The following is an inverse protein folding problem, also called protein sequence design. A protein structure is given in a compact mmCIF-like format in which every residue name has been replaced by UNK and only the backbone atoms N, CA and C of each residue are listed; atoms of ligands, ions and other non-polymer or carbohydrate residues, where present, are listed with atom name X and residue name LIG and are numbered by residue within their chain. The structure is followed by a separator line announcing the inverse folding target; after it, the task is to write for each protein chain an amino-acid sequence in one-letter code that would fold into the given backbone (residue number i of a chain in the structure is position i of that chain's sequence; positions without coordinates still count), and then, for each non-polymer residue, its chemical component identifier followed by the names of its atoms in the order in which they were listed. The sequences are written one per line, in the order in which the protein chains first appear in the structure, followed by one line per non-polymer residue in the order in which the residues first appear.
data_IF_623830793327
#
_entry.id   IF_623830793327
#
_cell.length_a   1.000
_cell.length_b   1.000
_cell.length_c   1.000
_cell.angle_alpha   90.00
_cell.angle_beta   90.00
_cell.angle_gamma   90.00
#
_symmetry.space_group_name_H-M   'P 1'
#
loop_
_entity.id
_entity.type
_entity.pdbx_description
1 polymer ?
#
# COMPACT_ATOMS: atom_id res chain seq x y z
N UNK A 1 0.60 9.70 17.23
CA UNK A 1 -0.23 9.25 16.20
C UNK A 1 0.73 10.32 14.97
N UNK A 2 0.58 10.15 14.13
CA UNK A 2 0.58 10.91 12.25
C UNK A 2 -0.60 11.15 11.77
N UNK A 3 -1.47 10.23 11.76
CA UNK A 3 -2.62 10.78 11.52
C UNK A 3 -3.48 11.97 12.52
N UNK A 4 -4.17 12.57 11.10
CA UNK A 4 -4.84 14.12 12.44
C UNK A 4 -6.29 13.60 12.77
N UNK A 5 -6.21 13.96 13.92
CA UNK A 5 -7.54 14.04 14.72
C UNK A 5 -8.77 13.55 14.04
N UNK A 6 -8.58 14.98 12.83
CA UNK A 6 -9.89 15.26 12.40
C UNK A 6 -9.96 14.59 10.95
N UNK A 7 -9.43 13.45 10.75
CA UNK A 7 -9.38 12.44 9.87
C UNK A 7 -10.14 11.17 9.96
N UNK A 8 -10.65 10.62 8.88
CA UNK A 8 -11.15 9.04 9.09
C UNK A 8 -9.98 8.31 8.50
N UNK A 9 -10.27 6.69 8.84
CA UNK A 9 -9.55 5.92 8.22
C UNK A 9 -10.16 4.67 8.46
N UNK A 10 -9.74 3.27 7.73
CA UNK A 10 -10.08 2.09 7.91
C UNK A 10 -8.69 1.00 7.68
N UNK A 11 -8.53 0.20 8.56
CA UNK A 11 -7.42 -0.78 8.47
C UNK A 11 -8.07 -1.89 8.40
N UNK A 12 -7.62 -2.59 7.30
CA UNK A 12 -8.00 -3.87 6.46
C UNK A 12 -6.74 -4.83 7.07
N UNK A 13 -7.44 -5.98 8.04
CA UNK A 13 -6.74 -7.04 8.52
C UNK A 13 -6.98 -8.34 8.74
N UNK A 14 -5.90 -9.21 8.71
CA UNK A 14 -6.44 -10.29 8.24
C UNK A 14 -6.01 -11.37 9.94
N UNK A 15 -5.55 -10.42 10.85
CA UNK A 15 -5.54 -10.61 11.72
C UNK A 15 -4.97 -9.56 12.80
N UNK A 16 -5.05 -9.42 14.13
CA UNK A 16 -5.17 -8.11 15.05
C UNK A 16 -3.18 -7.66 15.24
N UNK A 17 -3.26 -7.23 14.25
CA UNK A 17 -1.74 -6.82 13.87
C UNK A 17 -1.35 -4.99 14.17
N UNK A 18 -2.16 -4.51 13.34
CA UNK A 18 -2.09 -3.17 13.25
C UNK A 18 -3.37 -2.04 14.65
N UNK A 19 -2.95 -1.64 15.01
CA UNK A 19 -4.08 -1.31 15.76
C UNK A 19 -3.46 0.62 16.46
N UNK A 20 -4.68 1.65 17.09
CA UNK A 20 -3.87 2.70 16.91
C UNK A 20 -5.61 3.97 18.05
N UNK A 21 -4.69 4.33 19.13
CA UNK A 21 -5.70 5.26 19.79
C UNK A 21 -6.70 6.20 18.86
N UNK A 22 -6.65 6.75 17.37
CA UNK A 22 -6.82 7.67 16.92
C UNK A 22 -8.94 7.34 16.97
N UNK A 23 -9.19 8.27 16.75
CA UNK A 23 -10.55 7.97 17.48
C UNK A 23 -11.69 7.85 16.79
N UNK A 24 -11.41 8.37 14.95
CA UNK A 24 -12.17 7.56 13.88
C UNK A 24 -11.26 6.76 13.18
N UNK A 25 -10.69 5.59 13.91
CA UNK A 25 -10.79 4.57 12.68
C UNK A 25 -11.36 3.30 13.10
N UNK A 26 -11.51 2.86 11.81
CA UNK A 26 -12.53 1.62 11.53
C UNK A 26 -11.34 0.50 11.44
N UNK A 27 -12.12 -0.72 11.88
CA UNK A 27 -11.11 -2.11 12.13
C UNK A 27 -11.93 -3.15 11.42
N UNK A 28 -11.39 -3.75 10.15
CA UNK A 28 -12.36 -4.45 9.48
C UNK A 28 -11.01 -5.99 9.85
N UNK A 29 -11.78 -7.16 9.37
CA UNK A 29 -10.87 -8.30 10.04
C UNK A 29 -11.77 -9.25 9.00
N UNK A 30 -10.51 -10.13 8.40
CA UNK A 30 -11.41 -11.58 7.35
C UNK A 30 -12.07 -12.16 8.21
N UNK A 31 -12.82 -12.20 7.70
CA UNK A 31 -14.02 -13.59 8.57
C UNK A 31 -13.35 -14.95 7.71
N UNK A 32 -12.68 -15.95 8.51
CA UNK A 32 -12.46 -17.11 8.03
C UNK A 32 -13.16 -18.07 7.76
N UNK A 33 -14.05 -18.82 7.24
CA UNK A 33 -15.15 -19.77 7.50
C UNK A 33 -14.43 -21.32 8.20
N UNK A 34 -14.62 -21.30 9.05
CA UNK A 34 -14.12 -22.51 10.18
C UNK A 34 -15.63 -23.04 10.85
N UNK A 35 -15.98 -23.89 9.50
CA UNK A 35 -17.15 -24.88 9.87
C UNK A 35 -18.35 -24.51 9.09
N UNK A 36 -19.48 -24.59 10.05
CA UNK A 36 -21.35 -24.81 9.45
C UNK A 36 -21.46 -22.75 9.05
N UNK A 37 -20.64 -22.23 9.06
CA UNK A 37 -21.05 -20.92 8.42
C UNK A 37 -20.53 -20.41 7.13
N UNK A 38 -21.48 -19.86 6.44
CA UNK A 38 -22.00 -19.44 4.99
C UNK A 38 -21.05 -18.19 4.85
N UNK A 39 -20.98 -17.52 5.78
CA UNK A 39 -20.46 -16.21 5.66
C UNK A 39 -18.70 -16.33 5.56
N UNK A 40 -18.21 -15.48 4.47
CA UNK A 40 -16.90 -15.40 4.47
C UNK A 40 -16.27 -14.27 3.78
N UNK A 41 -15.45 -13.03 4.46
CA UNK A 41 -14.61 -12.15 3.95
C UNK A 41 -13.46 -12.09 3.69
N UNK A 42 -13.35 -11.98 2.44
CA UNK A 42 -11.44 -12.01 2.42
C UNK A 42 -11.23 -10.25 2.15
N UNK A 43 -9.50 -10.01 2.17
CA UNK A 43 -8.87 -9.27 2.25
C UNK A 43 -9.62 -8.25 1.49
N UNK A 44 -10.03 -8.80 -0.14
CA UNK A 44 -10.49 -7.93 -1.32
C UNK A 44 -12.04 -7.90 -1.02
N UNK A 45 -12.93 -8.50 -0.42
CA UNK A 45 -14.06 -7.88 -0.09
C UNK A 45 -14.16 -6.85 0.75
N UNK A 46 -13.51 -6.80 2.00
CA UNK A 46 -13.47 -5.54 2.84
C UNK A 46 -12.36 -4.34 1.99
N UNK A 47 -11.50 -4.56 1.36
CA UNK A 47 -11.13 -3.77 0.15
C UNK A 47 -12.35 -3.22 -0.18
N UNK A 48 -13.11 -3.50 -1.07
CA UNK A 48 -13.81 -2.99 -1.77
C UNK A 48 -15.13 -2.39 -0.80
N UNK A 49 -15.41 -2.97 0.36
CA UNK A 49 -16.38 -2.25 1.30
C UNK A 49 -15.27 -0.44 1.37
N UNK A 50 -14.26 -0.87 2.34
CA UNK A 50 -13.49 0.53 2.75
C UNK A 50 -13.35 1.50 1.50
N UNK A 51 -13.50 0.97 -0.01
CA UNK A 51 -13.62 2.15 -0.78
C UNK A 51 -14.75 2.80 -0.93
N UNK A 52 -15.79 2.24 -0.70
CA UNK A 52 -17.75 2.46 -0.63
C UNK A 52 -17.52 3.56 0.51
N UNK A 53 -16.57 3.91 1.33
CA UNK A 53 -16.59 4.37 2.54
C UNK A 53 -15.83 5.78 2.43
N UNK A 54 -16.29 7.13 2.65
CA UNK A 54 -15.68 8.59 2.11
C UNK A 54 -14.72 8.39 3.42
N UNK A 55 -13.52 7.90 3.48
CA UNK A 55 -12.19 7.93 4.02
C UNK A 55 -10.93 8.97 3.62
N UNK A 56 -10.28 9.46 4.43
CA UNK A 56 -8.89 10.11 3.85
C UNK A 56 -7.83 8.92 4.58
N UNK A 57 -7.98 7.88 5.03
CA UNK A 57 -6.67 7.12 4.97
C UNK A 57 -7.47 5.46 5.11
N UNK A 58 -6.99 4.51 3.66
CA UNK A 58 -6.96 3.24 3.55
C UNK A 58 -5.30 2.07 3.91
N UNK A 59 -5.88 1.62 5.02
CA UNK A 59 -4.83 0.78 5.27
C UNK A 59 -4.85 -0.56 5.01
N UNK A 60 -4.25 -1.50 4.35
CA UNK A 60 -4.00 -2.76 4.40
C UNK A 60 -2.81 -3.53 5.10
N UNK A 61 -3.27 -4.33 6.11
CA UNK A 61 -1.77 -4.43 7.18
C UNK A 61 -0.98 -5.36 6.17
N UNK A 62 -1.31 -6.16 5.17
CA UNK A 62 -0.44 -6.59 4.27
C UNK A 62 -0.92 -6.55 2.87
N UNK A 63 -0.33 -6.70 1.71
CA UNK A 63 -0.42 -7.07 0.76
C UNK A 63 -0.69 -8.24 0.20
N UNK A 64 -1.27 -9.80 -0.37
CA UNK A 64 -1.27 -10.70 -0.85
C UNK A 64 -1.40 -11.32 -2.34
N UNK A 65 -2.61 -10.34 -2.69
CA UNK A 65 -3.58 -10.94 -3.42
C UNK A 65 -3.86 -9.45 -4.43
N UNK A 66 -5.52 -10.19 -5.11
CA UNK A 66 -5.91 -8.89 -5.69
C UNK A 66 -6.64 -7.77 -4.88
N UNK A 67 -6.52 -7.82 -3.71
CA UNK A 67 -6.81 -7.00 -2.98
C UNK A 67 -5.97 -5.43 -3.23
N UNK A 68 -4.66 -5.71 -4.27
CA UNK A 68 -3.72 -5.01 -4.31
C UNK A 68 -4.59 -3.27 -5.49
N UNK A 69 -5.60 -4.58 -6.21
CA UNK A 69 -6.07 -3.61 -7.31
C UNK A 69 -7.26 -2.61 -6.92
N UNK A 70 -7.56 -2.35 -5.13
CA UNK A 70 -8.50 -1.81 -4.49
C UNK A 70 -7.18 -0.79 -4.09
N UNK A 71 -6.56 -1.06 -3.37
CA UNK A 71 -5.43 -0.57 -2.74
C UNK A 71 -4.68 0.72 -3.68
N UNK A 72 -4.18 0.00 -4.99
CA UNK A 72 -3.83 0.71 -6.32
C UNK A 72 -4.56 1.91 -6.55
N UNK A 73 -6.04 1.36 -6.65
CA UNK A 73 -7.10 2.49 -7.14
C UNK A 73 -7.52 3.62 -6.32
N UNK A 74 -7.70 2.96 -4.73
CA UNK A 74 -7.70 4.27 -3.89
C UNK A 74 -6.40 5.09 -4.21
N UNK A 75 -5.51 4.64 -3.98
CA UNK A 75 -3.83 5.36 -4.11
C UNK A 75 -4.26 6.72 -5.22
N UNK A 76 -4.69 5.97 -6.28
CA UNK A 76 -4.48 6.82 -7.84
C UNK A 76 -5.84 7.84 -7.70
N UNK A 77 -6.63 7.45 -6.93
CA UNK A 77 -8.02 8.53 -6.42
C UNK A 77 -7.95 9.70 -5.46
N UNK A 78 -7.40 9.43 -4.64
CA UNK A 78 -6.61 10.75 -3.62
C UNK A 78 -6.77 10.01 -2.30
N UNK A 79 -6.60 8.87 -1.93
CA UNK A 79 -6.73 8.68 -0.43
C UNK A 79 -5.47 8.41 0.00
N UNK A 80 -5.25 8.65 1.11
CA UNK A 80 -3.69 8.30 1.82
C UNK A 80 -3.53 6.66 2.41
N UNK A 81 -3.09 5.76 1.52
CA UNK A 81 -2.82 4.61 1.40
C UNK A 81 -1.42 4.29 2.07
N UNK A 82 -1.88 3.79 3.00
CA UNK A 82 -0.42 2.14 3.82
C UNK A 82 -0.61 1.07 3.67
N UNK A 83 0.20 0.27 3.18
CA UNK A 83 0.28 -0.95 3.43
C UNK A 83 1.52 -1.54 3.97
N UNK A 84 1.97 -3.10 3.54
CA UNK A 84 3.36 -3.99 3.66
C UNK A 84 2.67 -4.79 2.77
N UNK A 85 4.19 -5.21 2.05
CA UNK A 85 4.37 -5.87 0.87
C UNK A 85 5.65 -7.00 1.20
N UNK A 86 5.52 -8.25 1.03
CA UNK A 86 7.05 -8.87 0.84
C UNK A 86 7.63 -8.58 -0.19
N UNK A 87 9.00 -8.95 -0.16
CA UNK A 87 9.90 -7.94 -1.14
C UNK A 87 11.42 -8.44 -0.39
N UNK A 88 12.55 -8.03 -1.46
CA UNK A 88 13.73 -8.56 -1.25
C UNK A 88 14.75 -6.75 -1.55
N UNK A 89 13.79 -5.85 -1.90
CA UNK A 89 14.01 -4.83 -1.87
C UNK A 89 12.99 -3.93 -2.83
N UNK A 90 13.37 -2.50 -2.46
CA UNK A 90 12.33 -1.43 -2.72
C UNK A 90 11.51 -1.30 -4.23
N UNK A 91 12.69 -1.64 -5.06
CA UNK A 91 12.03 -1.98 -6.35
C UNK A 91 11.16 -3.45 -6.81
N UNK A 92 11.32 -4.90 -5.93
CA UNK A 92 10.74 -5.89 -6.07
C UNK A 92 9.61 -6.01 -5.46
N UNK A 93 9.50 -5.00 -4.24
CA UNK A 93 8.17 -4.91 -3.59
C UNK A 93 6.86 -4.61 -4.48
N UNK A 94 7.38 -3.26 -5.12
CA UNK A 94 6.94 -2.58 -6.16
C UNK A 94 6.18 -3.11 -7.33
N UNK A 95 7.03 -3.67 -8.24
CA UNK A 95 7.03 -4.99 -8.78
C UNK A 95 5.93 -6.17 -8.75
N UNK A 96 6.54 -6.61 -7.35
CA UNK A 96 5.29 -7.72 -6.87
C UNK A 96 3.74 -7.10 -6.92
N UNK A 97 4.26 -5.82 -6.23
CA UNK A 97 2.75 -5.36 -5.84
C UNK A 97 2.32 -5.19 -7.42
N UNK A 98 2.39 -4.47 -8.59
CA UNK A 98 1.79 -4.59 -9.99
C UNK A 98 1.49 -5.94 -10.22
N UNK A 99 2.24 -7.47 -10.10
CA UNK A 99 1.49 -8.39 -10.14
C UNK A 99 0.45 -8.89 -9.53
N UNK A 100 0.71 -8.31 -8.35
CA UNK A 100 -1.03 -8.46 -7.24
C UNK A 100 -2.15 -7.63 -8.15
N UNK A 101 -1.75 -6.69 -8.75
CA UNK A 101 -3.28 -5.75 -9.05
C UNK A 101 -3.52 -6.69 -10.91
N UNK A 102 -2.60 -7.60 -11.71
CA UNK A 102 -2.54 -7.98 -12.38
C UNK A 102 -3.92 -9.66 -11.96
N UNK A 103 -4.21 -9.30 -11.08
CA UNK A 103 -5.02 -10.94 -10.47
C UNK A 103 -6.66 -10.44 -10.41
N UNK A 104 -6.74 -9.43 -10.72
CA UNK A 104 -8.14 -8.73 -11.06
C UNK A 104 -8.54 -7.41 -11.79
N UNK A 105 -7.12 -6.95 -12.64
CA UNK A 105 -7.36 -6.60 -13.81
C UNK A 105 -6.38 -6.75 -14.78
N UNK A 106 -7.38 -6.47 -15.97
CA UNK A 106 -7.09 -6.47 -17.43
C UNK A 106 -5.93 -5.23 -17.92
N UNK A 107 -5.42 -4.93 -16.62
CA UNK A 107 -4.29 -3.46 -17.45
C UNK A 107 -2.96 -3.91 -17.49
N UNK A 108 -2.43 -3.21 -18.51
CA UNK A 108 -1.43 -3.71 -19.08
C UNK A 108 -0.30 -3.11 -17.69
N UNK A 109 0.80 -4.05 -18.14
CA UNK A 109 1.73 -3.45 -16.61
C UNK A 109 2.33 -2.40 -16.67
N UNK A 110 2.05 -1.62 -18.01
CA UNK A 110 2.82 -0.29 -18.10
C UNK A 110 1.61 1.00 -17.73
N UNK A 111 0.39 0.89 -17.55
CA UNK A 111 -0.50 1.13 -17.44
C UNK A 111 -0.61 1.06 -15.70
N UNK A 112 -0.40 -0.84 -15.11
CA UNK A 112 -0.38 -0.76 -13.58
C UNK A 112 0.69 0.62 -12.74
N UNK A 113 2.09 -0.10 -13.61
CA UNK A 113 3.35 1.21 -13.00
C UNK A 113 2.88 2.72 -13.05
N UNK A 114 1.94 3.04 -14.22
CA UNK A 114 1.58 4.63 -14.19
C UNK A 114 0.71 4.67 -13.47
N UNK A 115 -0.02 4.11 -12.72
CA UNK A 115 -0.93 3.98 -11.20
C UNK A 115 0.30 4.70 -10.20
N UNK A 116 0.71 3.14 -10.17
CA UNK A 116 1.82 3.19 -9.04
C UNK A 116 2.53 4.04 -8.61
N UNK A 117 2.51 4.67 -9.37
CA UNK A 117 3.37 6.21 -9.45
C UNK A 117 3.03 6.93 -8.04
N UNK A 118 1.78 6.92 -8.00
CA UNK A 118 1.14 7.77 -6.65
C UNK A 118 1.42 6.99 -5.22
N UNK A 119 1.92 6.34 -5.25
CA UNK A 119 2.47 5.71 -4.09
C UNK A 119 4.15 6.48 -3.66
N UNK A 120 3.88 7.11 -2.84
CA UNK A 120 4.98 8.13 -2.36
C UNK A 120 6.26 7.63 -2.36
N UNK A 121 6.24 6.69 -1.51
CA UNK A 121 7.25 6.07 -0.71
C UNK A 121 6.96 4.92 -0.55
N UNK A 122 8.46 4.46 -0.55
CA UNK A 122 8.41 2.63 -0.65
C UNK A 122 10.05 2.26 0.83
N UNK A 123 9.50 2.02 1.74
CA UNK A 123 10.32 1.68 2.85
C UNK A 123 10.95 0.42 2.70
N UNK A 124 12.05 -0.47 2.50
CA UNK A 124 12.57 -1.51 2.65
C UNK A 124 13.18 -1.85 3.80
N UNK A 125 12.39 -2.73 4.59
CA UNK A 125 13.01 -3.17 5.92
C UNK A 125 13.49 -4.85 5.91
N UNK A 126 14.53 -4.84 6.66
CA UNK A 126 15.22 -6.17 7.44
C UNK A 126 15.77 -6.20 8.52
N UNK A 127 15.35 -7.49 9.26
CA UNK A 127 15.77 -7.87 10.11
C UNK A 127 15.65 -6.49 11.17
N UNK A 128 14.46 -6.21 11.29
CA UNK A 128 13.42 -4.93 12.05
C UNK A 128 14.59 -3.85 12.01
N UNK A 129 15.16 -3.50 11.11
CA UNK A 129 15.80 -2.09 10.60
C UNK A 129 15.75 -1.59 9.25
N UNK A 130 15.27 -0.13 9.65
CA UNK A 130 15.03 0.27 7.84
C UNK A 130 16.40 0.06 7.32
N UNK A 131 16.53 -0.28 5.97
CA UNK A 131 17.67 -0.38 4.93
C UNK A 131 17.59 0.70 4.24
N UNK A 132 16.52 1.01 3.84
CA UNK A 132 16.10 1.83 2.37
C UNK A 132 14.98 2.39 2.56
N UNK A 133 14.81 3.84 2.21
CA UNK A 133 13.40 4.72 1.69
C UNK A 133 14.12 5.19 0.99
N UNK A 134 13.44 5.01 -0.64
CA UNK A 134 12.41 5.22 -1.75
C UNK A 134 11.73 6.04 -2.16
N UNK A 135 11.89 6.98 -2.71
CA UNK A 135 10.38 7.72 -3.33
C UNK A 135 10.09 7.64 -4.44
N UNK A 136 9.12 7.50 -4.98
CA UNK A 136 8.63 7.04 -6.16
C UNK A 136 8.85 8.84 -6.81
N UNK A 137 9.47 8.95 -8.07
CA UNK A 137 8.89 10.17 -8.51
C UNK A 137 8.60 10.80 -9.70
N UNK A 138 8.17 8.97 -10.69
CA UNK A 138 7.08 8.60 -11.93
C UNK A 138 7.58 7.67 -12.32
N UNK A 139 7.06 7.56 -13.54
CA UNK A 139 7.31 6.49 -14.43
C UNK A 139 8.10 6.90 -15.71
N UNK A 140 9.04 5.80 -16.07
CA UNK A 140 10.09 5.98 -17.63
C UNK A 140 9.64 5.72 -18.61
N UNK A 141 9.25 6.46 -19.65
CA UNK A 141 8.82 5.84 -20.77
C UNK A 141 10.11 5.03 -21.71
N UNK A 142 11.65 5.32 -20.99
CA UNK A 142 12.18 5.44 -22.02
C UNK A 142 12.50 3.43 -21.51
N UNK A 143 12.35 3.37 -19.97
CA UNK A 143 12.99 2.19 -19.29
C UNK A 143 11.85 1.29 -19.02
N UNK A 144 10.80 1.78 -19.05
CA UNK A 144 9.25 1.21 -18.72
C UNK A 144 9.35 0.83 -17.61
N UNK A 145 9.40 1.36 -16.61
CA UNK A 145 9.46 1.29 -15.26
C UNK A 145 9.69 2.57 -14.11
N UNK A 146 9.12 2.44 -13.37
CA UNK A 146 9.10 3.22 -11.91
C UNK A 146 9.97 3.78 -11.69
N UNK A 147 10.00 5.37 -11.69
CA UNK A 147 12.35 5.85 -11.09
C UNK A 147 11.63 6.47 -9.72
N UNK A 148 12.88 6.15 -9.07
CA UNK A 148 12.88 6.36 -7.36
C UNK A 148 14.32 6.85 -7.32
N UNK A 149 14.08 7.97 -6.08
CA UNK A 149 14.74 8.56 -5.69
C UNK A 149 15.30 8.33 -4.63
N UNK A 150 16.07 7.91 -4.34
CA UNK A 150 16.65 7.73 -2.47
C UNK A 150 16.88 8.67 -1.88
N UNK A 151 16.19 8.18 -0.24
CA UNK A 151 15.76 9.37 0.67
C UNK A 151 16.63 8.88 1.52
N UNK A 152 16.63 7.88 2.40
CA UNK A 152 17.87 7.05 2.97
C UNK A 152 18.32 5.60 2.16
N UNK A 153 19.34 5.18 3.10
CA UNK A 153 20.08 4.03 3.06
C UNK A 153 21.11 3.82 3.88
N UNK A 154 20.89 2.35 4.50
CA UNK A 154 21.94 2.33 5.78
C UNK A 154 22.78 3.25 6.09
N UNK A 155 21.74 4.04 6.97
CA UNK A 155 22.32 5.63 7.92
C UNK A 155 22.79 6.31 7.52
N UNK A 156 22.43 6.83 5.94
CA UNK A 156 22.36 8.01 5.28
C UNK A 156 21.62 8.46 4.70
N UNK A 157 21.37 9.79 4.93
CA UNK A 157 20.16 10.52 4.44
C UNK A 157 20.60 11.30 3.10
N UNK A 158 20.18 11.09 1.88
CA UNK A 158 20.59 12.01 0.63
C UNK A 158 19.71 13.47 0.89
N UNK A 159 20.22 13.91 0.11
CA UNK A 159 19.92 15.78 0.14
C UNK A 159 19.04 15.76 -1.11
N UNK A 160 17.55 16.46 -0.34
CA UNK A 160 16.41 16.30 -1.76
C UNK A 160 17.30 17.97 -2.50
N UNK A 161 17.24 17.51 -3.90
CA UNK A 161 17.48 18.76 -4.80
C UNK A 161 16.52 19.64 -5.35
N UNK A 162 15.53 19.31 -4.24
CA UNK A 162 14.39 20.30 -4.10
C UNK A 162 14.65 21.45 -3.05
N UNK A 163 15.75 21.38 -2.52
CA UNK A 163 16.20 22.35 -1.42
C UNK A 163 17.27 23.12 -1.78
N UNK A 164 17.41 23.76 -2.76
CA UNK A 164 18.75 24.63 -3.12
C UNK A 164 17.91 25.36 -3.48
#
# INVERSE_FOLDING_TARGET
DVIPEYCSGAVIQESDELFSDHPDMMYQHVIQNRGESKIKYTLKDLAINGLLTDLDYFIISEIKGGEAAYFMNAAYTGHKCWSSVHGVSSTEAMNKLADYVKYETDYSREDILRMLHYMRFVIFMKDYRIEEISEVVGYSEETHDLVYRPVYKRGEFFKDPREN
#
